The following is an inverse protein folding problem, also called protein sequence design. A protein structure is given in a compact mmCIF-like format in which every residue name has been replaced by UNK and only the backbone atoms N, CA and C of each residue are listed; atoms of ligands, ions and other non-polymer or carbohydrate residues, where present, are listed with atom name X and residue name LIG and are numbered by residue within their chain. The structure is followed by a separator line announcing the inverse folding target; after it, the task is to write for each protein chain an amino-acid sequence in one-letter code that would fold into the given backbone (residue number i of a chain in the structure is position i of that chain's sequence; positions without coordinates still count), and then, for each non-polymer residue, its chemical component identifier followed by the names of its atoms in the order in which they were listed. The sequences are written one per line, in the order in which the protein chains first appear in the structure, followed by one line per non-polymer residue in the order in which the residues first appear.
data_IF_790769218688
#
_entry.id   IF_790769218688
#
_cell.length_a   1.000
_cell.length_b   1.000
_cell.length_c   1.000
_cell.angle_alpha   90.00
_cell.angle_beta   90.00
_cell.angle_gamma   90.00
#
_symmetry.space_group_name_H-M   'P 1'
#
loop_
_entity.id
_entity.type
_entity.pdbx_description
1 polymer ?
#
# COMPACT_ATOMS: atom_id res chain seq x y z
N UNK A 1 -25.60 -24.64 -17.11
CA UNK A 1 -24.35 -23.22 -17.49
C UNK A 1 -25.42 -22.18 -16.54
N UNK A 2 -25.24 -21.60 -15.54
CA UNK A 2 -25.92 -20.49 -14.62
C UNK A 2 -24.84 -20.07 -14.33
N UNK A 3 -24.63 -18.59 -14.91
CA UNK A 3 -23.91 -17.73 -15.07
C UNK A 3 -23.94 -17.17 -13.11
N UNK A 4 -22.90 -17.35 -12.59
CA UNK A 4 -22.09 -16.57 -11.51
C UNK A 4 -21.37 -14.93 -11.63
N UNK A 5 -21.83 -14.10 -12.31
CA UNK A 5 -21.26 -12.85 -12.73
C UNK A 5 -20.04 -12.70 -11.83
N UNK A 6 -19.08 -12.20 -11.96
CA UNK A 6 -18.07 -11.19 -11.32
C UNK A 6 -18.54 -10.59 -9.81
N UNK A 7 -17.68 -10.53 -8.87
CA UNK A 7 -17.96 -9.35 -7.97
C UNK A 7 -16.67 -9.40 -7.14
N UNK A 8 -15.40 -9.29 -7.11
CA UNK A 8 -14.44 -9.07 -6.69
C UNK A 8 -14.62 -7.75 -6.10
N UNK A 9 -15.13 -7.77 -4.63
CA UNK A 9 -15.42 -6.78 -3.69
C UNK A 9 -14.29 -6.75 -2.50
N UNK A 10 -13.42 -7.01 -2.06
CA UNK A 10 -12.41 -6.79 -1.41
C UNK A 10 -12.98 -5.92 -0.31
N UNK A 11 -13.35 -5.55 0.85
CA UNK A 11 -13.86 -4.69 1.65
C UNK A 11 -12.85 -3.28 1.58
N UNK A 12 -13.68 -2.16 1.14
CA UNK A 12 -12.80 -1.17 0.91
C UNK A 12 -12.23 -0.88 2.65
N UNK A 13 -10.46 -0.32 2.18
CA UNK A 13 -9.74 -0.08 3.20
C UNK A 13 -10.14 1.35 4.17
N UNK A 14 -11.39 0.43 5.16
CA UNK A 14 -12.04 1.53 5.91
C UNK A 14 -10.78 1.83 6.95
N UNK A 15 -10.16 3.12 6.75
CA UNK A 15 -8.82 4.07 7.63
C UNK A 15 -9.81 4.04 8.54
N UNK A 16 -10.02 3.59 9.78
CA UNK A 16 -10.49 3.84 10.91
C UNK A 16 -9.38 3.46 11.94
N UNK A 17 -9.10 4.36 12.53
CA UNK A 17 -8.36 4.49 13.77
C UNK A 17 -7.24 4.86 14.50
N UNK A 18 -6.11 5.33 13.12
CA UNK A 18 -4.45 5.81 13.46
C UNK A 18 -4.17 6.02 12.01
N UNK A 19 -4.36 7.29 11.94
CA UNK A 19 -3.46 8.06 10.81
C UNK A 19 -2.14 7.70 10.50
N UNK A 20 -2.03 6.21 9.23
CA UNK A 20 -0.56 5.64 9.31
C UNK A 20 -0.44 5.44 7.48
N UNK A 21 0.84 6.15 7.37
CA UNK A 21 1.29 6.59 6.42
C UNK A 21 2.13 4.79 5.79
N UNK A 22 1.64 4.42 4.89
CA UNK A 22 1.81 2.95 4.29
C UNK A 22 3.11 3.40 3.28
N UNK A 23 4.15 3.21 3.23
CA UNK A 23 5.42 4.07 2.14
C UNK A 23 6.13 2.72 1.59
N UNK A 24 6.69 2.73 0.77
CA UNK A 24 6.82 1.75 -0.14
C UNK A 24 8.19 2.23 -0.61
N UNK A 25 9.81 2.01 -0.51
CA UNK A 25 10.57 1.64 -0.79
C UNK A 25 11.41 1.12 -1.76
N UNK A 26 10.70 0.01 -1.65
CA UNK A 26 12.00 -1.67 -2.70
C UNK A 26 10.36 -1.62 -3.18
N UNK A 27 9.73 -1.57 -4.57
CA UNK A 27 8.52 -2.22 -5.31
C UNK A 27 8.54 -1.81 -6.73
N UNK A 28 7.75 -1.93 -7.47
CA UNK A 28 7.20 -1.49 -8.45
C UNK A 28 7.33 0.05 -8.48
N UNK A 29 6.67 0.77 -7.39
CA UNK A 29 6.42 2.54 -7.75
C UNK A 29 6.91 2.69 -6.25
N UNK A 30 8.56 3.41 -5.73
CA UNK A 30 8.67 3.81 -4.39
C UNK A 30 7.62 5.20 -4.55
N UNK A 31 6.55 5.01 -3.18
CA UNK A 31 5.65 6.72 -3.00
C UNK A 31 4.89 6.09 -1.67
N UNK A 32 4.61 7.09 -0.95
CA UNK A 32 4.23 7.02 0.21
C UNK A 32 2.57 7.14 -0.15
N UNK A 33 1.66 6.06 0.28
CA UNK A 33 0.17 5.56 0.36
C UNK A 33 -0.67 5.58 1.18
N UNK A 34 -1.68 6.21 1.40
CA UNK A 34 -2.60 6.34 2.50
C UNK A 34 -3.48 5.30 2.58
N UNK A 35 -3.30 3.94 1.69
CA UNK A 35 -4.46 2.88 1.39
C UNK A 35 -3.66 1.87 1.46
N UNK A 36 -3.70 0.80 1.93
CA UNK A 36 -2.91 -0.44 2.30
C UNK A 36 -3.26 -1.39 0.64
N UNK A 37 -4.14 -0.87 0.27
CA UNK A 37 -4.73 -1.52 -1.36
C UNK A 37 -4.27 -1.45 -2.76
N UNK A 38 -3.53 0.28 -2.52
CA UNK A 38 -2.57 0.98 -3.75
C UNK A 38 -1.11 0.32 -3.18
N UNK A 39 -1.06 0.41 -1.92
CA UNK A 39 0.78 -0.06 -1.23
C UNK A 39 0.84 -1.52 -1.93
N UNK A 40 -0.21 -2.51 -1.24
CA UNK A 40 0.07 -3.63 -1.92
C UNK A 40 0.01 -4.00 -3.29
N UNK A 41 -0.66 -3.65 -4.29
CA UNK A 41 -0.37 -3.94 -5.56
C UNK A 41 0.87 -3.19 -6.07
N UNK A 42 1.27 -2.24 -5.25
CA UNK A 42 3.14 -1.85 -5.52
C UNK A 42 4.14 -3.49 -5.52
N UNK A 43 4.01 -3.86 -3.78
CA UNK A 43 4.51 -5.12 -3.45
C UNK A 43 4.53 -6.17 -3.82
N UNK A 44 2.77 -6.80 -3.86
CA UNK A 44 2.26 -7.84 -4.41
C UNK A 44 2.67 -8.44 -5.71
N UNK A 45 4.17 -9.38 -5.74
CA UNK A 45 4.49 -9.66 -6.46
C UNK A 45 6.08 -9.62 -6.85
N UNK A 46 6.32 -8.28 -6.08
CA UNK A 46 7.73 -8.13 -6.16
C UNK A 46 8.86 -8.46 -4.91
N UNK A 47 10.01 -9.20 -6.05
CA UNK A 47 10.45 -9.91 -5.07
C UNK A 47 11.44 -8.69 -4.30
N UNK A 48 11.53 -9.11 -2.80
CA UNK A 48 12.69 -8.04 -1.73
C UNK A 48 11.49 -6.71 -1.87
N UNK A 49 10.57 -6.66 -2.04
CA UNK A 49 9.74 -5.77 -1.72
C UNK A 49 9.84 -5.08 -0.10
N UNK A 50 10.30 -3.38 -0.31
CA UNK A 50 10.07 -3.19 1.24
C UNK A 50 9.30 -1.95 1.62
N UNK A 51 7.78 -2.62 2.26
CA UNK A 51 7.21 -0.91 2.84
C UNK A 51 7.50 -0.65 4.26
N UNK A 52 7.13 0.25 4.70
CA UNK A 52 7.04 0.26 6.15
C UNK A 52 5.54 1.32 6.27
N UNK A 53 5.56 1.17 7.41
CA UNK A 53 3.90 2.22 8.45
C UNK A 53 4.63 3.69 8.91
N UNK A 54 4.75 4.46 9.09
CA UNK A 54 5.14 5.68 9.65
C UNK A 54 3.85 6.58 10.05
N UNK A 55 4.23 7.04 11.34
CA UNK A 55 3.00 7.90 12.18
C UNK A 55 3.29 9.38 11.59
N UNK A 56 4.32 9.55 11.22
CA UNK A 56 4.17 11.05 10.51
C UNK A 56 5.08 10.63 9.19
N UNK A 57 4.65 11.83 8.69
CA UNK A 57 4.11 12.02 7.16
C UNK A 57 6.32 12.43 6.66
N UNK A 58 6.58 13.05 7.46
CA UNK A 58 7.97 13.45 7.58
C UNK A 58 8.78 12.40 7.31
N UNK A 59 8.97 11.21 8.48
CA UNK A 59 9.60 9.93 8.19
C UNK A 59 9.06 8.78 7.04
N UNK A 60 8.22 9.11 6.65
CA UNK A 60 7.55 8.52 5.69
C UNK A 60 8.43 9.27 3.86
N UNK A 61 8.29 10.46 4.06
CA UNK A 61 8.83 11.18 2.68
C UNK A 61 10.32 10.76 2.65
N UNK A 62 10.69 10.83 3.84
CA UNK A 62 12.51 10.47 4.03
C UNK A 62 12.94 8.88 3.74
N UNK A 63 12.11 8.15 3.80
CA UNK A 63 12.46 6.71 3.51
C UNK A 63 12.01 6.61 2.19
N UNK A 64 11.25 7.25 1.57
CA UNK A 64 11.38 7.37 -0.04
C UNK A 64 12.30 7.58 -0.41
N UNK A 65 12.76 8.98 -0.18
CA UNK A 65 13.27 9.49 -0.45
C UNK A 65 15.04 9.28 -0.55
N UNK A 66 15.51 8.16 0.31
CA UNK A 66 16.04 7.59 0.70
C UNK A 66 16.57 6.51 -0.42
N UNK A 67 17.08 6.84 -2.12
CA UNK A 67 17.26 5.75 -2.81
C UNK A 67 18.58 5.69 -3.15
#
# INVERSE_FOLDING_TARGET
MSSGRMSTVKKPDEVIGRERYHVVRCGRRPSAYLSWTKCRKQVDGFRGAEHRVFKVLAEAEEFVSEV
#
